data_IF_828212164837
#
_entry.id   IF_828212164837
#
_cell.length_a   1.000
_cell.length_b   1.000
_cell.length_c   1.000
_cell.angle_alpha   90.00
_cell.angle_beta   90.00
_cell.angle_gamma   90.00
#
_symmetry.space_group_name_H-M   'P 1'
#
loop_
_entity.id
_entity.type
_entity.pdbx_description
1 polymer ?
#
# COMPACT_ATOMS: atom_id res chain seq x y z
N UNK A 1 12.73 1.96 0.41
CA UNK A 1 12.44 0.94 0.84
C UNK A 1 12.36 0.36 2.18
N UNK A 2 11.16 -0.31 2.34
CA UNK A 2 11.54 -0.87 3.82
C UNK A 2 11.74 -2.50 3.52
N UNK A 3 12.23 -3.10 4.13
CA UNK A 3 12.90 -4.51 3.83
C UNK A 3 13.14 -4.60 5.63
N UNK A 4 11.88 -5.67 5.90
CA UNK A 4 11.79 -5.63 7.26
C UNK A 4 11.22 -7.44 7.69
N UNK A 5 12.55 -8.01 8.64
CA UNK A 5 12.33 -9.14 8.94
C UNK A 5 11.78 -9.24 10.63
N UNK A 6 10.87 -9.85 10.88
CA UNK A 6 10.53 -10.03 11.95
C UNK A 6 10.70 -11.66 12.55
N UNK A 7 11.05 -12.39 13.31
CA UNK A 7 10.72 -13.37 14.20
C UNK A 7 10.08 -13.42 15.67
N UNK A 8 9.76 -14.50 15.48
CA UNK A 8 8.60 -14.82 16.59
C UNK A 8 9.42 -15.15 17.42
N UNK A 9 9.72 -14.61 19.00
CA UNK A 9 10.27 -14.92 20.07
C UNK A 9 9.66 -16.06 21.24
N UNK A 10 8.24 -16.25 20.47
CA UNK A 10 7.18 -17.53 20.89
C UNK A 10 5.92 -17.48 20.16
N UNK A 11 5.28 -18.43 19.99
CA UNK A 11 4.11 -18.61 19.22
C UNK A 11 3.72 -17.53 18.98
N UNK A 12 3.18 -17.06 17.93
CA UNK A 12 2.21 -15.72 17.89
C UNK A 12 1.18 -16.47 16.62
N UNK A 13 0.01 -16.27 17.52
CA UNK A 13 -1.34 -16.33 16.68
C UNK A 13 -1.78 -14.76 16.12
N UNK A 14 -1.81 -14.86 14.94
CA UNK A 14 -2.42 -13.22 14.74
C UNK A 14 -3.84 -13.70 14.36
N UNK A 15 -5.07 -13.01 14.64
CA UNK A 15 -6.22 -13.53 14.69
C UNK A 15 -6.71 -12.58 13.40
N UNK A 16 -8.24 -12.60 12.95
CA UNK A 16 -8.73 -11.51 11.89
C UNK A 16 -8.47 -9.93 12.74
N UNK A 17 -7.70 -9.24 11.95
CA UNK A 17 -7.59 -7.53 12.54
C UNK A 17 -7.53 -6.55 11.43
N UNK A 18 -8.19 -5.25 11.69
CA UNK A 18 -7.54 -4.14 10.57
C UNK A 18 -6.33 -3.50 11.02
N UNK A 19 -5.37 -4.30 11.83
CA UNK A 19 -4.32 -3.19 12.21
C UNK A 19 -3.21 -4.07 10.94
N UNK A 20 -2.59 -2.75 10.26
CA UNK A 20 -1.35 -3.26 9.34
C UNK A 20 -0.42 -3.16 9.92
N UNK A 21 0.49 -4.10 8.68
CA UNK A 21 1.66 -4.21 8.86
C UNK A 21 2.90 -3.32 8.52
N UNK A 22 2.53 -2.48 7.48
CA UNK A 22 3.23 -1.51 6.96
C UNK A 22 1.92 -0.39 6.04
N UNK A 23 1.72 0.92 6.20
CA UNK A 23 0.76 1.80 5.64
C UNK A 23 1.50 3.02 5.44
N UNK A 24 0.47 3.53 4.68
CA UNK A 24 0.69 5.43 4.15
C UNK A 24 -0.09 5.97 4.61
N UNK A 25 0.39 7.25 5.25
CA UNK A 25 -0.86 8.11 5.35
C UNK A 25 -0.50 9.42 4.19
N UNK A 26 -1.11 9.70 3.19
CA UNK A 26 -1.08 10.73 2.67
C UNK A 26 -1.62 12.04 3.47
N UNK A 27 -0.82 13.16 2.74
CA UNK A 27 -1.78 14.51 2.97
C UNK A 27 -3.26 14.84 2.22
N UNK A 28 -3.92 15.33 2.91
CA UNK A 28 -5.05 15.48 3.14
C UNK A 28 -5.74 16.04 1.37
N UNK A 29 -4.65 17.27 0.89
CA UNK A 29 -5.00 17.58 -0.21
C UNK A 29 -4.53 16.67 -1.56
N UNK A 30 -4.41 16.15 -1.67
CA UNK A 30 -4.26 14.70 -2.79
C UNK A 30 -5.07 14.01 -2.21
N UNK A 31 -5.80 13.36 -1.78
CA UNK A 31 -6.79 12.36 -1.50
C UNK A 31 -8.16 12.95 -2.09
N UNK A 32 -8.86 11.94 -2.16
CA UNK A 32 -10.43 11.96 -2.93
C UNK A 32 -11.09 12.92 -1.29
N UNK A 33 -10.98 12.75 -0.55
CA UNK A 33 -11.32 13.88 0.59
C UNK A 33 -11.28 15.91 0.20
N UNK A 34 -10.20 15.81 -0.15
CA UNK A 34 -9.62 16.57 -0.63
C UNK A 34 -9.36 17.32 -1.95
N UNK A 35 -10.03 16.33 -3.27
CA UNK A 35 -9.85 16.04 -4.19
C UNK A 35 -8.94 15.85 -5.23
N UNK A 36 -8.49 15.10 -4.34
CA UNK A 36 -7.22 14.08 -5.15
C UNK A 36 -7.79 12.79 -5.57
N UNK A 37 -7.30 11.81 -6.00
CA UNK A 37 -7.27 10.48 -6.06
C UNK A 37 -6.86 9.45 -5.92
N UNK A 38 -7.76 8.50 -5.62
CA UNK A 38 -6.89 7.56 -4.74
C UNK A 38 -6.69 5.96 -5.94
N UNK A 39 -5.93 5.62 -6.83
CA UNK A 39 -5.64 4.49 -7.56
C UNK A 39 -5.10 3.41 -7.60
N UNK A 40 -5.35 1.87 -7.87
CA UNK A 40 -4.65 1.25 -7.68
C UNK A 40 -4.04 0.52 -9.07
N UNK A 41 -3.04 -0.66 -9.18
CA UNK A 41 -2.86 -1.32 -10.48
C UNK A 41 -3.37 -1.49 -11.38
N UNK A 42 -4.76 -1.83 -11.27
CA UNK A 42 -5.59 -2.45 -11.96
C UNK A 42 -6.69 -1.04 -12.82
N UNK A 43 -6.19 0.04 -12.16
CA UNK A 43 -7.23 1.32 -12.46
C UNK A 43 -8.32 1.20 -11.55
N UNK A 44 -8.53 0.95 -10.86
CA UNK A 44 -9.58 0.73 -9.93
C UNK A 44 -9.82 2.58 -8.83
N UNK A 45 -10.58 3.13 -8.76
CA UNK A 45 -10.68 4.17 -8.09
C UNK A 45 -11.23 4.60 -6.82
N UNK A 46 -10.81 5.38 -5.84
CA UNK A 46 -12.00 5.86 -4.90
C UNK A 46 -11.66 4.29 -4.12
N UNK A 47 -12.03 4.63 -2.63
CA UNK A 47 -12.38 3.32 -1.72
C UNK A 47 -13.47 2.63 -2.11
N UNK A 48 -14.09 3.07 -2.71
CA UNK A 48 -14.88 1.99 -2.74
C UNK A 48 -14.47 0.89 -4.02
N UNK A 49 -13.61 1.37 -4.90
CA UNK A 49 -13.34 0.12 -6.09
C UNK A 49 -11.79 -0.42 -5.09
N UNK A 50 -11.33 0.12 -4.74
CA UNK A 50 -10.12 0.01 -4.35
C UNK A 50 -10.04 -1.55 -3.24
N UNK A 51 -11.21 -0.93 -1.77
CA UNK A 51 -11.07 -1.43 -0.62
C UNK A 51 -11.10 -3.08 -0.88
N UNK A 52 -10.56 -3.87 -0.44
CA UNK A 52 -10.61 -5.75 -0.44
C UNK A 52 -10.16 -6.18 -1.75
N UNK A 53 -9.30 -5.02 -2.82
CA UNK A 53 -8.94 -5.64 -3.83
C UNK A 53 -7.40 -5.98 -3.84
N UNK A 54 -7.16 -7.00 -4.44
CA UNK A 54 -5.59 -7.30 -4.36
C UNK A 54 -5.28 -6.31 -5.30
N UNK A 55 -3.90 -6.14 -4.94
CA UNK A 55 -2.96 -5.08 -6.00
C UNK A 55 -1.58 -5.33 -5.57
N UNK A 56 -0.81 -4.65 -6.59
CA UNK A 56 0.91 -4.64 -6.66
C UNK A 56 1.00 -3.35 -5.99
N UNK A 57 -0.20 -2.46 -6.22
CA UNK A 57 0.44 -1.30 -5.54
C UNK A 57 -0.55 -0.11 -5.34
N UNK A 58 -1.20 0.94 -4.65
CA UNK A 58 -1.92 1.78 -4.23
C UNK A 58 -1.26 2.89 -4.36
N UNK A 59 -1.74 3.97 -4.99
CA UNK A 59 -0.97 5.55 -4.45
C UNK A 59 -2.10 6.63 -4.66
N UNK A 60 -2.33 7.76 -3.85
CA UNK A 60 -2.41 8.86 -3.84
C UNK A 60 -2.24 9.94 -4.77
N UNK A 61 -2.60 11.20 -5.30
CA UNK A 61 -2.31 11.77 -6.11
C UNK A 61 -3.18 12.75 -6.21
N UNK A 62 -3.03 14.22 -6.75
CA UNK A 62 -3.20 15.01 -6.76
C UNK A 62 -2.82 16.33 -7.30
N UNK A 63 -3.15 17.34 -7.12
CA UNK A 63 -2.92 18.78 -7.07
C UNK A 63 -2.75 19.27 -5.86
N UNK A 64 -1.75 19.69 -5.65
CA UNK A 64 -0.72 20.68 -4.21
C UNK A 64 -1.77 21.66 -3.68
N UNK A 65 -2.39 22.31 -2.68
CA UNK A 65 -3.39 23.25 -2.55
C UNK A 65 -2.38 24.17 -1.43
N UNK A 66 -1.08 23.99 -0.60
CA UNK A 66 -0.19 24.54 -0.12
C UNK A 66 1.18 23.80 -0.28
N UNK A 67 2.47 24.73 -0.01
CA UNK A 67 3.00 25.64 -0.17
C UNK A 67 2.77 26.37 -1.42
N UNK A 68 2.47 25.17 -2.91
CA UNK A 68 2.66 25.46 -4.51
C UNK A 68 1.67 24.74 -4.65
N UNK A 69 0.50 25.96 -5.09
CA UNK A 69 -0.41 25.11 -5.79
C UNK A 69 -0.55 25.08 -7.15
N UNK A 70 -1.07 24.04 -7.80
CA UNK A 70 -1.21 23.86 -9.54
C UNK A 70 -0.12 22.77 -9.60
N UNK A 71 0.82 22.20 -8.55
CA UNK A 71 2.05 21.19 -8.38
C UNK A 71 1.36 19.83 -8.60
N UNK A 72 1.26 18.69 -9.65
CA UNK A 72 0.75 17.80 -9.17
C UNK A 72 1.72 16.72 -8.65
N UNK A 73 1.36 16.45 -7.11
CA UNK A 73 1.97 15.50 -6.95
C UNK A 73 1.27 14.00 -5.98
N UNK A 74 2.33 12.98 -6.14
CA UNK A 74 1.40 11.70 -5.27
C UNK A 74 2.56 10.72 -4.67
N UNK A 75 1.86 9.94 -3.92
CA UNK A 75 2.81 9.02 -3.13
C UNK A 75 2.16 7.48 -3.50
N UNK A 76 2.93 6.32 -4.02
CA UNK A 76 3.06 5.26 -4.08
C UNK A 76 3.33 4.20 -3.14
N UNK A 77 2.21 3.37 -2.57
CA UNK A 77 2.62 2.00 -1.93
C UNK A 77 2.78 0.90 -2.48
N UNK A 78 3.98 0.45 -2.41
CA UNK A 78 3.97 -0.70 -3.47
C UNK A 78 4.41 -2.15 -2.50
N UNK A 79 3.73 -3.44 -2.95
CA UNK A 79 3.91 -5.08 -2.02
C UNK A 79 4.59 -5.70 -3.09
N UNK A 80 5.60 -6.07 -2.39
CA UNK A 80 6.65 -7.04 -3.49
C UNK A 80 5.08 -8.20 -3.21
N UNK A 81 6.19 -9.24 -4.71
CA UNK A 81 5.24 -10.16 -4.66
C UNK A 81 6.24 -10.98 -4.16
N UNK A 82 6.96 -11.21 -3.43
CA UNK A 82 7.89 -12.44 -2.20
C UNK A 82 7.24 -12.00 -1.11
N UNK A 83 6.34 -10.74 -0.85
CA UNK A 83 5.64 -11.07 0.70
C UNK A 83 4.70 -12.41 0.97
N UNK A 84 4.67 -13.37 1.64
CA UNK A 84 3.76 -14.14 2.35
C UNK A 84 2.37 -14.19 1.29
N UNK A 85 1.65 -12.88 1.25
CA UNK A 85 0.19 -12.39 0.85
C UNK A 85 -0.10 -11.89 -0.38
N UNK A 86 1.12 -11.74 -1.04
CA UNK A 86 1.27 -11.18 -2.34
C UNK A 86 0.36 -11.54 -3.36
N UNK A 87 0.01 -11.48 -3.79
CA UNK A 87 -0.71 -9.90 -4.16
C UNK A 87 -2.00 -9.30 -2.81
N UNK A 88 -1.29 -8.70 -1.86
CA UNK A 88 -2.23 -8.65 -0.60
C UNK A 88 -3.78 -7.61 -1.07
N UNK A 89 -4.47 -7.89 -0.36
CA UNK A 89 -6.33 -6.97 -0.75
C UNK A 89 -5.70 -5.75 0.03
N UNK A 90 -6.54 -4.83 -0.45
CA UNK A 90 -6.05 -3.33 0.36
C UNK A 90 -6.63 -3.04 1.16
N UNK A 91 -6.30 -2.18 2.15
CA UNK A 91 -7.06 -1.36 2.87
C UNK A 91 -6.97 -0.16 3.08
N UNK A 92 -7.85 0.19 1.71
CA UNK A 92 -7.91 1.97 1.57
C UNK A 92 -9.05 3.15 2.12
N UNK A 93 -8.26 3.84 2.07
CA UNK A 93 -9.76 5.06 2.70
C UNK A 93 -9.50 6.54 1.82
N UNK A 94 -10.57 6.73 1.76
CA UNK A 94 -10.52 8.17 0.67
C UNK A 94 -9.97 9.30 1.53
N UNK A 95 -9.88 9.21 2.63
CA UNK A 95 -9.40 10.04 3.90
C UNK A 95 -7.62 9.94 3.65
N UNK A 96 -6.92 9.15 3.24
CA UNK A 96 -5.48 9.37 2.71
C UNK A 96 -5.02 7.98 3.20
N UNK A 97 -5.66 6.69 3.48
CA UNK A 97 -5.04 5.60 4.73
C UNK A 97 -4.88 4.54 3.41
N UNK A 98 -3.54 4.15 2.94
CA UNK A 98 -3.52 2.77 2.42
C UNK A 98 -2.68 1.66 3.09
N UNK A 99 -2.82 0.53 2.88
CA UNK A 99 -2.27 -0.76 3.63
C UNK A 99 -2.48 -1.84 2.93
N UNK A 100 -1.60 -2.74 1.89
CA UNK A 100 -1.23 -4.04 1.88
C UNK A 100 -2.06 -4.57 3.60
N UNK A 101 -2.93 -4.83 3.74
CA UNK A 101 -3.43 -5.77 5.13
C UNK A 101 -4.43 -6.81 5.38
N UNK A 102 -3.17 -8.06 4.82
CA UNK A 102 -3.33 -9.26 4.97
C UNK A 102 -4.65 -10.07 5.92
N UNK A 103 -4.50 -9.35 7.11
CA UNK A 103 -5.12 -10.03 8.17
C UNK A 103 -6.76 -9.36 8.60
N UNK A 104 -6.77 -8.80 7.65
CA UNK A 104 -8.55 -8.12 7.64
C UNK A 104 -9.06 -9.02 6.76
N UNK A 105 -9.02 -9.88 5.30
CA UNK A 105 -9.18 -10.68 5.17
C UNK A 105 -8.84 -12.17 4.87
N UNK A 106 -7.92 -12.59 6.10
CA UNK A 106 -7.83 -14.07 6.29
C UNK A 106 -9.47 -14.86 6.69
N UNK A 107 -9.32 -16.21 6.34
CA UNK A 107 -10.29 -16.78 6.77
C UNK A 107 -9.83 -17.27 8.06
N UNK A 108 -8.61 -17.70 8.00
CA UNK A 108 -8.21 -18.40 9.49
C UNK A 108 -6.98 -17.43 10.12
N UNK A 109 -7.23 -17.39 11.69
CA UNK A 109 -5.94 -16.90 12.00
C UNK A 109 -4.43 -17.75 11.42
N UNK A 110 -3.56 -16.45 11.50
CA UNK A 110 -1.67 -17.18 10.82
C UNK A 110 -1.11 -17.28 11.90
N UNK A 111 -0.53 -18.54 12.29
CA UNK A 111 0.28 -18.71 13.28
C UNK A 111 1.76 -18.60 12.98
N UNK A 112 2.38 -17.93 13.97
CA UNK A 112 3.70 -17.73 13.53
C UNK A 112 4.66 -18.20 14.93
N UNK A 113 4.94 -19.75 14.46
CA UNK A 113 5.48 -20.45 15.38
C UNK A 113 6.60 -19.94 16.22
N UNK A 114 7.44 -20.43 17.61
CA UNK A 114 8.88 -19.81 17.89
C UNK A 114 9.62 -19.77 16.96
N UNK A 115 10.72 -18.94 17.18
CA UNK A 115 12.03 -19.02 16.09
C UNK A 115 11.43 -18.74 14.38
N UNK A 116 9.98 -19.07 13.90
CA UNK A 116 9.80 -18.87 12.73
C UNK A 116 10.14 -17.39 12.22
N UNK A 117 10.43 -16.90 11.04
CA UNK A 117 10.67 -15.22 10.26
C UNK A 117 9.57 -15.29 9.39
N UNK A 118 9.14 -14.38 9.11
CA UNK A 118 8.06 -13.82 8.16
C UNK A 118 9.14 -12.13 7.49
N UNK A 119 9.41 -12.32 6.70
CA UNK A 119 10.13 -11.50 5.67
C UNK A 119 9.28 -10.55 4.65
N UNK A 120 9.22 -9.26 5.03
CA UNK A 120 8.26 -8.02 4.12
C UNK A 120 8.91 -7.17 3.39
N UNK A 121 8.99 -7.04 2.11
CA UNK A 121 9.17 -5.99 1.63
C UNK A 121 8.28 -4.67 0.93
N UNK A 122 8.59 -3.30 1.13
CA UNK A 122 7.45 -2.74 0.07
C UNK A 122 8.66 -1.26 -0.35
N UNK A 123 7.76 -0.87 -1.02
CA UNK A 123 8.46 0.57 -1.55
C UNK A 123 7.55 1.81 -1.29
N UNK A 124 7.74 2.80 -1.30
CA UNK A 124 6.73 3.85 -0.83
C UNK A 124 7.89 4.67 -1.99
N UNK A 125 6.99 5.47 -3.08
CA UNK A 125 7.42 6.38 -4.75
C UNK A 125 6.83 7.46 -4.00
N UNK A 126 7.65 8.58 -3.91
CA UNK A 126 7.02 9.97 -3.97
C UNK A 126 7.07 10.25 -5.55
N UNK A 127 6.27 11.20 -5.92
CA UNK A 127 6.68 11.20 -7.04
C UNK A 127 5.48 12.85 -7.71
N UNK A 128 6.43 13.58 -8.94
CA UNK A 128 5.32 14.41 -9.34
C UNK A 128 5.02 14.38 -10.67
N UNK A 129 3.56 14.85 -11.14
CA UNK A 129 3.19 14.45 -12.35
C UNK A 129 1.62 13.31 -12.13
N UNK A 130 1.12 12.94 -13.54
CA UNK A 130 0.42 11.98 -13.11
C UNK A 130 0.97 10.83 -13.33
N UNK A 131 0.42 9.63 -12.41
CA UNK A 131 0.93 8.23 -12.55
C UNK A 131 1.35 7.68 -13.73
N UNK A 132 0.68 7.95 -14.86
CA UNK A 132 0.68 7.48 -16.19
C UNK A 132 2.08 7.81 -16.59
N UNK A 133 2.38 9.38 -16.65
CA UNK A 133 3.19 9.67 -17.01
C UNK A 133 4.90 9.76 -16.22
N UNK A 134 4.80 9.54 -14.90
CA UNK A 134 5.71 8.53 -14.21
C UNK A 134 6.28 7.27 -14.28
N UNK A 135 4.47 6.27 -15.36
CA UNK A 135 5.26 5.11 -15.81
C UNK A 135 5.32 4.08 -14.02
N UNK A 136 4.64 4.28 -13.33
CA UNK A 136 4.61 3.54 -12.03
C UNK A 136 4.58 2.12 -11.87
N UNK A 137 4.11 1.62 -12.95
CA UNK A 137 4.20 0.22 -13.42
C UNK A 137 5.58 -0.06 -13.65
N UNK A 138 6.17 1.04 -14.76
CA UNK A 138 7.22 0.60 -14.82
C UNK A 138 8.37 0.16 -13.52
N UNK A 139 8.09 1.43 -12.80
CA UNK A 139 9.31 1.21 -11.17
C UNK A 139 8.85 0.23 -10.48
N UNK A 140 7.67 -0.22 -10.46
CA UNK A 140 7.05 -1.34 -9.68
C UNK A 140 8.11 -2.51 -10.58
N UNK A 141 7.42 -2.94 -12.04
CA UNK A 141 7.84 -3.95 -12.68
C UNK A 141 9.82 -4.37 -12.43
N UNK A 142 10.49 -3.21 -12.65
CA UNK A 142 11.51 -3.23 -12.04
C UNK A 142 12.50 -3.55 -10.24
N UNK A 143 11.26 -3.18 -9.80
CA UNK A 143 11.56 -3.38 -8.09
C UNK A 143 11.09 -4.51 -7.83
N UNK A 144 9.70 -5.55 -8.40
CA UNK A 144 9.51 -6.49 -8.21
C UNK A 144 10.37 -7.63 -8.29
N UNK A 145 11.19 -7.73 -9.18
CA UNK A 145 12.59 -8.36 -9.64
C UNK A 145 13.75 -8.57 -8.96
N UNK A 146 13.71 -7.65 -7.28
CA UNK A 146 14.60 -7.77 -6.38
C UNK A 146 14.97 -8.30 -5.32
#
# INVERSE_FOLDING_TARGET
DADITWQAEKDVTIEKTNHSLFAVRAAPDITPLGGGQLVNAEGLSGEKETFGKPSAWCCYWGERQRPKPGTIEGIALFDHPANPWAPTPWFTRDYGFISPTPFYFIQQPWLLAAGQSVRLRYRVVFFGGEPAEVQLARIYGEWAKT
#
